data_IF_367987484020
#
_entry.id   IF_367987484020
#
_cell.length_a   1.000
_cell.length_b   1.000
_cell.length_c   1.000
_cell.angle_alpha   90.00
_cell.angle_beta   90.00
_cell.angle_gamma   90.00
#
_symmetry.space_group_name_H-M   'P 1'
#
loop_
_entity.id
_entity.type
_entity.pdbx_description
1 polymer ?
#
# COMPACT_ATOMS: atom_id res chain seq x y z
N UNK A 1 17.20 -15.83 5.82
CA UNK A 1 16.34 -15.15 5.02
C UNK A 1 15.42 -14.86 6.07
N UNK A 2 14.58 -15.84 6.61
CA UNK A 2 12.83 -15.63 6.93
C UNK A 2 12.93 -14.50 8.31
N UNK A 3 14.17 -14.28 8.90
CA UNK A 3 13.69 -13.02 10.17
C UNK A 3 14.06 -11.73 9.56
N UNK A 4 14.20 -11.91 8.15
CA UNK A 4 14.57 -10.64 6.80
C UNK A 4 13.57 -10.35 6.39
N UNK A 5 12.48 -11.27 6.15
CA UNK A 5 11.44 -11.20 5.51
C UNK A 5 10.39 -11.00 6.53
N UNK A 6 10.59 -11.72 7.56
CA UNK A 6 9.44 -11.09 9.03
C UNK A 6 9.49 -9.57 9.28
N UNK A 7 10.84 -8.92 9.57
CA UNK A 7 11.00 -7.73 9.39
C UNK A 7 10.32 -7.05 8.41
N UNK A 8 10.26 -7.23 7.51
CA UNK A 8 9.57 -6.63 5.86
C UNK A 8 8.25 -6.79 6.40
N UNK A 9 7.72 -7.83 6.79
CA UNK A 9 5.93 -7.59 6.78
C UNK A 9 5.89 -7.28 8.04
N UNK A 10 6.46 -6.55 8.77
CA UNK A 10 6.36 -5.38 10.13
C UNK A 10 5.65 -4.24 9.33
N UNK A 11 6.52 -3.73 8.76
CA UNK A 11 5.82 -2.33 7.98
C UNK A 11 4.89 -2.55 7.30
N UNK A 12 4.38 -3.59 6.87
CA UNK A 12 2.56 -3.84 6.11
C UNK A 12 1.60 -4.02 6.79
N UNK A 13 2.03 -3.69 8.68
CA UNK A 13 0.63 -4.45 9.37
C UNK A 13 0.20 -2.69 9.10
N UNK A 14 0.47 -1.56 9.22
CA UNK A 14 -0.04 -0.13 8.76
C UNK A 14 -0.82 -0.39 7.01
N UNK A 15 -0.69 -0.92 6.58
CA UNK A 15 -1.43 -0.95 4.53
C UNK A 15 -2.53 -0.98 5.09
N UNK A 16 -3.30 -1.97 5.93
CA UNK A 16 -5.06 -2.37 6.15
C UNK A 16 -5.07 -1.20 5.99
N UNK A 17 -4.95 -0.23 6.89
CA UNK A 17 -5.33 1.34 6.93
C UNK A 17 -5.04 2.21 5.94
N UNK A 18 -4.08 2.28 5.16
CA UNK A 18 -4.20 2.42 3.94
C UNK A 18 -4.87 2.29 2.97
N UNK A 19 -5.19 1.22 2.45
CA UNK A 19 -5.79 0.66 1.57
C UNK A 19 -7.35 0.90 1.86
N UNK A 20 -8.00 0.81 3.27
CA UNK A 20 -9.51 1.31 3.21
C UNK A 20 -9.78 2.57 3.20
N UNK A 21 -8.61 3.59 2.97
CA UNK A 21 -8.48 4.84 2.86
C UNK A 21 -8.28 5.05 0.91
N UNK A 22 -7.76 4.10 1.02
CA UNK A 22 -7.61 4.34 -0.83
C UNK A 22 -8.91 3.82 -1.55
N UNK A 23 -9.20 2.74 -1.02
CA UNK A 23 -10.52 1.92 -1.75
C UNK A 23 -11.70 2.90 -1.60
N UNK A 24 -11.49 3.99 -0.81
CA UNK A 24 -13.16 4.94 -0.53
C UNK A 24 -13.38 5.21 -1.80
N UNK A 25 -12.11 5.81 -2.84
CA UNK A 25 -12.08 6.16 -4.22
C UNK A 25 -13.23 5.43 -5.33
N UNK A 26 -12.98 4.19 -4.75
CA UNK A 26 -13.88 3.13 -5.92
C UNK A 26 -14.95 2.74 -5.45
N UNK A 27 -15.37 3.23 -4.05
CA UNK A 27 -16.66 2.88 -3.19
C UNK A 27 -17.40 4.08 -3.18
N UNK A 28 -17.44 4.79 -2.15
CA UNK A 28 -17.88 5.77 -1.35
C UNK A 28 -17.56 7.03 -2.23
N UNK A 29 -16.75 7.29 -2.51
CA UNK A 29 -16.35 8.64 -3.50
C UNK A 29 -17.70 8.16 -4.73
N UNK A 30 -17.36 7.40 -5.49
CA UNK A 30 -18.79 6.84 -6.83
C UNK A 30 -19.61 7.35 -6.30
N UNK A 31 -20.10 6.81 -4.71
CA UNK A 31 -21.47 6.23 -4.49
C UNK A 31 -21.94 8.39 -3.61
N UNK A 32 -20.74 9.29 -3.70
CA UNK A 32 -21.48 10.93 -3.52
C UNK A 32 -21.07 11.34 -4.50
N UNK A 33 -20.49 11.25 -5.69
CA UNK A 33 -20.21 11.82 -6.45
C UNK A 33 -22.44 11.61 -7.14
N UNK A 34 -22.89 10.56 -7.09
CA UNK A 34 -24.28 10.23 -7.43
C UNK A 34 -25.20 11.31 -6.73
N UNK A 35 -24.83 12.04 -5.81
CA UNK A 35 -25.76 13.21 -5.00
C UNK A 35 -25.72 14.21 -5.31
N UNK A 36 -24.22 14.45 -6.74
CA UNK A 36 -23.82 15.94 -7.46
C UNK A 36 -24.40 15.98 -8.46
N UNK A 37 -24.47 17.55 -8.99
CA UNK A 37 -24.84 17.70 -10.34
C UNK A 37 -23.72 17.23 -11.22
N UNK A 38 -24.06 15.91 -12.27
CA UNK A 38 -23.09 15.14 -12.80
C UNK A 38 -22.62 16.07 -14.38
N UNK A 39 -23.98 17.14 -14.83
CA UNK A 39 -23.84 17.18 -16.31
C UNK A 39 -22.79 16.60 -17.31
N UNK A 40 -23.68 15.65 -17.42
CA UNK A 40 -23.61 14.65 -18.41
C UNK A 40 -21.88 13.59 -18.49
N UNK A 41 -21.08 13.89 -17.30
CA UNK A 41 -20.21 13.31 -16.56
C UNK A 41 -20.56 11.65 -15.97
N UNK A 42 -20.65 10.67 -16.39
CA UNK A 42 -20.70 9.44 -15.64
C UNK A 42 -19.74 9.32 -14.11
N UNK A 43 -20.63 9.18 -13.07
CA UNK A 43 -19.95 9.21 -11.51
C UNK A 43 -18.66 8.46 -11.69
N UNK A 44 -18.57 6.98 -11.92
CA UNK A 44 -17.59 6.15 -12.38
C UNK A 44 -16.55 6.74 -12.97
N UNK A 45 -16.64 7.94 -14.10
CA UNK A 45 -15.69 8.27 -14.57
C UNK A 45 -15.05 9.14 -13.94
N UNK A 46 -15.01 9.78 -12.64
CA UNK A 46 -14.47 10.61 -11.79
C UNK A 46 -13.16 9.53 -11.30
N UNK A 47 -13.36 8.73 -11.23
CA UNK A 47 -11.71 7.53 -10.79
C UNK A 47 -10.60 7.60 -11.08
N UNK A 48 -11.07 7.82 -13.01
CA UNK A 48 -10.28 7.80 -14.03
C UNK A 48 -8.70 9.69 -13.60
N UNK A 49 -9.95 10.02 -12.68
CA UNK A 49 -8.45 11.14 -12.20
C UNK A 49 -6.92 11.02 -11.43
N UNK A 50 -7.30 9.77 -10.83
CA UNK A 50 -5.95 9.15 -10.24
C UNK A 50 -5.17 8.37 -11.47
N UNK A 51 -5.45 7.84 -12.02
CA UNK A 51 -4.05 7.36 -13.18
C UNK A 51 -3.63 8.34 -14.07
N UNK A 52 -4.80 9.45 -14.28
CA UNK A 52 -4.19 10.71 -14.49
C UNK A 52 -3.32 11.19 -13.83
N UNK A 53 -3.47 11.58 -12.33
CA UNK A 53 -2.70 12.17 -11.43
C UNK A 53 -1.11 11.25 -11.40
N UNK A 54 -1.50 10.25 -11.53
CA UNK A 54 -0.14 9.46 -11.70
C UNK A 54 0.51 9.49 -12.70
N UNK A 55 0.32 9.58 -14.02
CA UNK A 55 0.93 10.00 -14.99
C UNK A 55 1.50 11.32 -15.20
N UNK A 56 0.57 12.39 -14.43
CA UNK A 56 1.28 14.10 -14.51
C UNK A 56 2.67 13.93 -13.08
N UNK A 57 1.85 13.36 -12.32
CA UNK A 57 2.80 13.59 -10.97
C UNK A 57 4.26 12.88 -11.15
N UNK A 58 4.49 11.38 -11.44
CA UNK A 58 5.15 10.46 -11.47
C UNK A 58 6.38 11.35 -11.95
N UNK A 59 6.53 11.82 -13.30
CA UNK A 59 7.49 12.64 -14.21
C UNK A 59 7.91 13.90 -13.52
N UNK A 60 6.92 14.38 -12.82
CA UNK A 60 7.64 15.84 -12.27
C UNK A 60 8.05 15.34 -10.53
N UNK A 61 7.54 13.91 -10.20
CA UNK A 61 8.49 13.58 -9.06
C UNK A 61 10.08 13.02 -9.03
N UNK A 62 10.44 12.45 -10.31
CA UNK A 62 11.20 11.78 -10.72
C UNK A 62 12.51 13.00 -11.29
N UNK A 63 11.52 13.67 -11.89
CA UNK A 63 12.40 14.54 -12.61
C UNK A 63 13.00 16.25 -11.73
N UNK A 64 12.07 16.46 -11.01
CA UNK A 64 11.84 18.27 -10.18
C UNK A 64 11.94 17.41 -9.06
N UNK A 65 11.23 16.74 -8.04
CA UNK A 65 11.25 16.81 -6.75
C UNK A 65 12.39 16.21 -6.04
N UNK A 66 12.39 14.65 -6.53
CA UNK A 66 13.70 14.07 -6.07
C UNK A 66 14.74 14.92 -6.17
N UNK A 67 15.29 15.03 -7.26
CA UNK A 67 16.31 15.58 -7.69
C UNK A 67 16.63 16.93 -6.37
N UNK A 68 15.33 18.21 -6.61
CA UNK A 68 15.38 19.35 -6.09
C UNK A 68 15.73 18.48 -4.03
N UNK A 69 15.24 17.56 -3.70
CA UNK A 69 15.27 17.40 -2.34
C UNK A 69 16.87 17.08 -2.16
N UNK A 70 17.30 16.13 -2.79
CA UNK A 70 18.61 15.77 -3.06
C UNK A 70 19.80 16.99 -3.03
N UNK A 71 19.44 17.75 -3.59
CA UNK A 71 20.32 19.32 -3.65
C UNK A 71 20.05 19.91 -2.39
N UNK A 72 19.25 19.81 -1.98
CA UNK A 72 19.09 20.45 -0.73
C UNK A 72 19.55 19.18 0.78
N UNK A 73 20.06 18.52 0.48
CA UNK A 73 20.81 17.40 0.88
C UNK A 73 19.87 16.30 2.03
N UNK A 74 18.23 16.35 1.45
CA UNK A 74 17.63 15.58 2.41
C UNK A 74 17.49 14.87 1.47
N UNK A 75 17.62 13.11 2.14
CA UNK A 75 18.01 11.77 1.38
C UNK A 75 15.96 11.40 1.59
N UNK A 76 15.40 11.28 1.04
CA UNK A 76 13.85 11.13 0.33
C UNK A 76 13.87 9.57 0.53
N UNK A 77 13.73 9.27 2.05
CA UNK A 77 14.04 7.57 2.40
C UNK A 77 12.47 7.08 2.22
N UNK A 78 12.68 5.38 1.50
CA UNK A 78 11.17 4.94 1.70
C UNK A 78 10.15 5.31 2.53
N UNK A 79 10.51 4.93 3.59
CA UNK A 79 9.71 5.44 5.26
C UNK A 79 9.58 6.75 5.22
N UNK A 80 10.30 7.57 4.88
CA UNK A 80 9.58 9.17 4.88
C UNK A 80 8.36 9.18 3.67
N UNK A 81 8.56 8.78 2.80
CA UNK A 81 7.44 8.73 1.41
C UNK A 81 6.15 8.00 1.80
N UNK A 82 6.45 7.02 2.57
CA UNK A 82 5.45 6.12 3.23
C UNK A 82 4.21 7.08 4.33
N UNK A 83 5.28 7.76 4.89
CA UNK A 83 4.48 8.50 6.03
C UNK A 83 4.15 9.92 5.34
N UNK A 84 4.38 10.24 4.06
CA UNK A 84 3.76 11.24 3.43
C UNK A 84 2.26 10.78 2.40
N UNK A 85 2.96 10.00 2.06
CA UNK A 85 1.57 8.87 1.49
C UNK A 85 0.60 8.84 2.70
N UNK A 86 0.63 8.43 3.79
CA UNK A 86 -0.44 8.16 4.49
C UNK A 86 -1.28 9.80 5.23
N UNK A 87 -0.29 10.38 4.74
CA UNK A 87 -1.15 11.90 5.37
C UNK A 87 -1.80 12.56 4.16
N UNK A 88 -1.21 12.54 2.63
CA UNK A 88 -2.15 12.32 1.72
C UNK A 88 -3.34 11.77 1.66
N UNK A 89 -3.41 10.51 1.87
CA UNK A 89 -4.71 10.13 1.79
C UNK A 89 -5.34 10.33 3.24
N UNK A 90 -4.75 10.79 4.59
CA UNK A 90 -6.12 11.30 5.22
C UNK A 90 -6.57 13.01 5.03
N UNK A 91 -5.30 13.72 3.92
CA UNK A 91 -6.02 14.52 3.46
C UNK A 91 -7.35 14.91 2.61
N UNK A 92 -6.51 13.71 1.78
CA UNK A 92 -8.23 13.51 0.80
C UNK A 92 -9.30 13.23 1.25
N UNK A 93 -9.24 12.11 2.54
CA UNK A 93 -10.68 11.61 3.03
C UNK A 93 -11.15 13.00 4.06
N UNK A 94 -10.28 13.79 5.10
CA UNK A 94 -10.27 15.38 4.85
C UNK A 94 -11.31 16.48 4.48
N UNK A 95 -10.26 16.20 2.98
CA UNK A 95 -11.46 16.99 2.06
C UNK A 95 -12.97 16.24 1.39
N UNK A 96 -13.11 14.85 1.50
CA UNK A 96 -13.93 14.44 1.18
C UNK A 96 -15.17 14.22 2.50
N UNK A 97 -14.83 14.71 3.08
CA UNK A 97 -15.85 15.09 4.60
C UNK A 97 -16.16 16.22 4.60
N UNK A 98 -15.22 17.47 3.83
CA UNK A 98 -15.42 18.72 3.63
C UNK A 98 -17.19 19.00 2.17
N UNK A 99 -16.63 17.76 1.45
CA UNK A 99 -17.16 17.75 -0.14
C UNK A 99 -19.01 17.32 0.63
N UNK A 100 -18.94 16.19 1.27
CA UNK A 100 -19.91 16.27 1.72
C UNK A 100 -20.65 17.15 3.13
N UNK A 101 -20.33 17.73 3.42
CA UNK A 101 -21.06 18.76 4.39
C UNK A 101 -21.45 19.84 3.37
N UNK A 102 -20.40 20.14 2.24
CA UNK A 102 -21.05 20.75 1.13
C UNK A 102 -22.66 20.41 0.71
N UNK A 103 -22.23 19.28 0.45
CA UNK A 103 -23.77 18.55 -0.62
C UNK A 103 -24.87 18.33 0.77
N UNK A 104 -24.58 18.11 2.01
CA UNK A 104 -25.49 18.26 2.73
C UNK A 104 -25.86 19.64 3.77
N UNK A 105 -25.31 20.96 3.29
CA UNK A 105 -25.73 22.46 3.15
C UNK A 105 -26.09 22.57 1.80
N UNK A 106 -26.43 21.74 1.30
CA UNK A 106 -27.00 22.50 -0.25
C UNK A 106 -28.42 22.00 -0.28
N UNK A 107 -29.27 22.59 -0.83
CA UNK A 107 -30.50 22.42 -1.58
C UNK A 107 -30.99 21.56 -2.59
N UNK A 108 -31.93 20.46 -2.65
CA UNK A 108 -33.21 20.58 -1.58
C UNK A 108 -33.25 19.96 -0.81
N UNK A 109 -32.41 18.57 -0.88
CA UNK A 109 -32.38 17.65 0.03
C UNK A 109 -31.39 17.70 1.64
N UNK A 110 -30.75 18.75 1.59
CA UNK A 110 -29.87 18.60 2.96
C UNK A 110 -29.70 17.24 3.29
N UNK A 111 -29.62 16.77 4.42
CA UNK A 111 -28.70 15.80 4.76
C UNK A 111 -29.69 14.18 4.24
N UNK A 112 -30.42 14.70 3.71
CA UNK A 112 -31.26 12.98 2.86
C UNK A 112 -31.13 13.37 1.46
N UNK A 113 -30.03 13.46 0.74
CA UNK A 113 -29.42 13.38 -0.38
C UNK A 113 -30.04 12.47 -1.57
N UNK A 114 -31.38 13.06 -2.46
CA UNK A 114 -32.18 12.26 -3.33
C UNK A 114 -33.22 11.46 -2.49
N UNK A 115 -33.29 11.95 -1.20
CA UNK A 115 -34.73 10.91 -0.65
C UNK A 115 -35.88 12.06 0.26
N UNK A 116 -35.77 13.49 -0.35
CA UNK A 116 -37.10 14.31 0.33
C UNK A 116 -37.58 14.73 -0.64
N UNK A 117 -38.62 14.78 -0.16
CA UNK A 117 -40.38 15.09 -0.85
C UNK A 117 -40.07 16.46 -1.44
N UNK A 118 -38.93 17.57 -0.88
CA UNK A 118 -38.96 18.60 -1.94
C UNK A 118 -38.27 18.27 -3.05
N UNK A 119 -37.49 17.39 -3.50
CA UNK A 119 -36.92 16.81 -4.28
C UNK A 119 -37.01 16.07 -5.36
N UNK A 120 -38.49 15.59 -5.20
CA UNK A 120 -38.86 14.64 -6.25
C UNK A 120 -39.56 15.04 -6.90
N UNK A 121 -39.30 14.90 -8.32
CA UNK A 121 -39.68 14.96 -9.58
C UNK A 121 -40.76 14.78 -10.15
N UNK A 122 -41.65 15.45 -11.29
CA UNK A 122 -42.47 14.43 -11.99
C UNK A 122 -42.87 13.09 -12.39
N UNK A 123 -41.42 12.63 -12.45
CA UNK A 123 -40.91 11.16 -13.25
C UNK A 123 -41.09 9.97 -11.99
N UNK A 124 -40.98 10.71 -10.76
CA UNK A 124 -40.27 9.80 -9.69
C UNK A 124 -39.46 9.66 -8.82
N UNK A 125 -38.43 10.50 -9.76
CA UNK A 125 -36.57 10.36 -9.71
C UNK A 125 -36.34 11.49 -8.70
N UNK A 126 -35.58 11.71 -7.85
CA UNK A 126 -34.82 12.25 -7.24
C UNK A 126 -34.21 13.58 -7.87
N UNK A 127 -34.24 14.61 -7.30
CA UNK A 127 -33.15 15.72 -7.64
C UNK A 127 -32.32 15.82 -6.91
N UNK A 128 -30.84 15.91 -7.39
CA UNK A 128 -29.72 15.66 -6.45
C UNK A 128 -28.91 17.17 -5.50
N UNK A 129 -28.23 17.34 -4.62
CA UNK A 129 -28.41 18.21 -4.39
C UNK A 129 -27.54 18.84 -5.42
N UNK A 130 -27.45 20.75 -5.27
CA UNK A 130 -26.88 21.94 -6.05
C UNK A 130 -25.50 21.77 -5.86
N UNK A 131 -24.89 20.74 -6.03
CA UNK A 131 -22.82 20.85 -6.08
C UNK A 131 -22.59 19.81 -7.26
N UNK A 132 -21.63 20.57 -7.64
CA UNK A 132 -21.20 20.53 -9.11
C UNK A 132 -20.03 19.11 -8.71
N UNK A 133 -20.52 18.68 -9.25
CA UNK A 133 -19.16 16.91 -9.13
C UNK A 133 -17.74 17.29 -9.14
N UNK A 134 -17.27 18.34 -10.43
CA UNK A 134 -16.18 18.61 -9.94
C UNK A 134 -15.37 19.64 -8.62
N UNK A 135 -16.16 19.76 -7.61
CA UNK A 135 -15.30 20.17 -6.35
C UNK A 135 -14.88 18.86 -5.74
N UNK A 136 -14.98 17.48 -6.31
CA UNK A 136 -14.70 16.35 -5.72
C UNK A 136 -12.97 15.90 -6.55
N UNK A 137 -12.78 16.65 -7.17
CA UNK A 137 -11.52 16.80 -7.88
C UNK A 137 -10.77 16.31 -6.90
N UNK A 138 -9.92 17.10 -6.01
CA UNK A 138 -9.59 17.69 -5.31
C UNK A 138 -8.82 16.24 -4.20
N UNK A 139 -10.44 15.56 -4.16
CA UNK A 139 -10.23 14.02 -3.26
C UNK A 139 -9.47 13.27 -3.79
N UNK A 140 -9.74 13.06 -4.99
CA UNK A 140 -8.96 11.84 -6.11
C UNK A 140 -7.91 12.18 -6.45
N UNK A 141 -7.19 13.72 -6.52
CA UNK A 141 -5.98 13.65 -6.70
C UNK A 141 -5.08 13.72 -5.55
N UNK A 142 -5.52 14.08 -4.59
CA UNK A 142 -4.99 13.64 -3.19
C UNK A 142 -4.34 12.23 -3.05
N UNK A 143 -5.53 11.22 -3.18
CA UNK A 143 -5.17 10.00 -3.44
C UNK A 143 -4.16 9.53 -4.30
N UNK A 144 -4.27 10.21 -5.36
CA UNK A 144 -3.20 9.56 -6.58
C UNK A 144 -1.73 10.09 -5.76
N UNK A 145 -2.20 11.03 -5.12
CA UNK A 145 -0.38 11.63 -4.95
C UNK A 145 -0.18 10.80 -3.55
N UNK A 146 -1.28 10.46 -2.90
CA UNK A 146 -1.31 9.20 -1.59
C UNK A 146 -0.40 8.01 -2.03
N UNK A 147 -0.96 7.97 -3.12
CA UNK A 147 -0.25 6.13 -4.24
C UNK A 147 1.13 6.34 -4.54
N UNK A 148 1.50 7.34 -4.99
CA UNK A 148 3.03 7.40 -5.56
C UNK A 148 4.31 7.48 -3.98
N UNK A 149 3.37 7.77 -3.27
CA UNK A 149 3.92 8.01 -1.61
C UNK A 149 4.23 6.21 -1.15
N UNK A 150 2.74 5.85 -0.85
CA UNK A 150 2.43 4.78 0.00
C UNK A 150 2.48 3.87 -0.93
N UNK A 151 2.16 2.87 -1.73
CA UNK A 151 1.36 1.97 -2.73
C UNK A 151 3.10 1.71 -3.20
N UNK A 152 3.35 2.83 -4.07
CA UNK A 152 4.16 2.59 -5.27
C UNK A 152 5.61 2.42 -4.23
N UNK A 153 5.62 3.14 -3.55
CA UNK A 153 6.90 3.18 -2.70
C UNK A 153 6.93 1.77 -1.33
N UNK A 154 5.62 1.54 -1.28
CA UNK A 154 5.62 0.27 -0.33
C UNK A 154 5.80 -1.41 -1.40
N UNK A 155 5.54 -1.53 -2.72
CA UNK A 155 5.98 -1.96 -3.49
C UNK A 155 7.83 -2.32 -4.04
N UNK A 156 8.77 -1.21 -3.90
CA UNK A 156 9.47 -1.37 -3.97
C UNK A 156 10.04 -1.34 -2.99
N UNK A 157 9.93 -0.86 -1.63
CA UNK A 157 10.56 -1.37 -0.28
C UNK A 157 9.86 -2.88 -0.37
N UNK A 158 9.01 -3.81 -0.46
CA UNK A 158 8.82 -5.02 -0.41
C UNK A 158 9.55 -6.10 -1.47
N UNK A 159 9.81 -5.29 -2.59
CA UNK A 159 11.05 -5.69 -3.43
C UNK A 159 12.12 -5.59 -3.04
N UNK A 160 12.73 -4.39 -2.45
CA UNK A 160 14.25 -4.58 -2.27
C UNK A 160 14.58 -5.15 -1.13
N UNK A 161 13.82 -5.01 -0.09
CA UNK A 161 13.74 -5.96 1.20
C UNK A 161 13.69 -7.48 1.06
N UNK A 162 13.08 -8.27 0.12
CA UNK A 162 12.72 -9.42 0.13
C UNK A 162 14.14 -10.34 -0.50
N UNK A 163 14.84 -11.39 0.41
CA UNK A 163 15.63 -12.21 -0.28
C UNK A 163 15.28 -12.83 -1.80
N UNK A 164 16.58 -12.99 -2.62
CA UNK A 164 16.09 -13.19 -3.65
C UNK A 164 15.17 -14.71 -4.02
N UNK A 165 15.37 -15.92 -2.92
CA UNK A 165 14.31 -17.18 -3.39
C UNK A 165 12.86 -16.37 -2.56
N UNK A 166 12.79 -15.26 -1.94
CA UNK A 166 10.93 -15.30 -1.75
C UNK A 166 10.89 -13.82 -1.97
N UNK A 167 11.37 -13.14 -2.83
CA UNK A 167 10.53 -12.11 -3.41
C UNK A 167 9.10 -12.19 -3.84
N UNK A 168 8.65 -13.36 -4.66
CA UNK A 168 7.21 -13.76 -5.03
C UNK A 168 6.26 -13.79 -3.81
N UNK A 169 6.67 -13.98 -2.36
CA UNK A 169 6.50 -14.43 -1.69
C UNK A 169 5.78 -13.11 -0.45
N UNK A 170 6.84 -12.33 -0.38
CA UNK A 170 6.91 -11.21 0.04
C UNK A 170 5.69 -10.26 -0.77
N UNK A 171 6.04 -9.75 -1.78
CA UNK A 171 5.17 -9.18 -3.15
C UNK A 171 3.93 -9.85 -2.62
N UNK A 172 3.30 -11.01 -2.58
CA UNK A 172 2.07 -11.66 -2.28
C UNK A 172 1.68 -11.11 -0.84
N UNK A 173 2.45 -11.19 0.41
CA UNK A 173 1.90 -10.48 1.43
C UNK A 173 1.50 -8.83 1.61
N UNK A 174 2.53 -8.48 1.11
CA UNK A 174 2.39 -7.34 0.53
C UNK A 174 0.50 -6.90 -0.19
N UNK A 175 0.64 -7.38 -1.16
CA UNK A 175 -1.16 -7.54 -2.13
C UNK A 175 -2.07 -7.81 -0.87
N UNK A 176 -2.00 -8.70 0.02
CA UNK A 176 -2.88 -9.44 1.03
C UNK A 176 -2.93 -8.38 1.71
N UNK A 177 -2.41 -7.16 2.21
CA UNK A 177 -2.71 -6.10 3.33
C UNK A 177 -4.17 -5.21 2.17
N UNK A 178 -4.19 -5.67 0.79
CA UNK A 178 -5.03 -4.67 0.14
C UNK A 178 -6.55 -5.60 0.35
N UNK A 179 -6.31 -6.94 0.49
CA UNK A 179 -7.26 -7.33 1.11
C UNK A 179 -7.76 -7.70 2.61
N UNK A 180 -7.02 -7.07 3.72
CA UNK A 180 -7.35 -6.92 4.19
C UNK A 180 -7.94 -5.40 4.69
N UNK A 181 -7.47 -4.91 3.53
CA UNK A 181 -8.46 -2.86 4.06
C UNK A 181 -9.05 -3.06 3.09
N UNK A 182 -10.17 -3.67 2.13
CA UNK A 182 -11.23 -4.04 1.38
C UNK A 182 -12.29 -5.14 2.76
N UNK A 183 -11.49 -5.65 3.27
CA UNK A 183 -12.68 -6.15 4.77
C UNK A 183 -12.95 -5.02 5.44
N UNK A 184 -11.53 -4.19 6.24
CA UNK A 184 -12.28 -3.42 6.63
C UNK A 184 -13.45 -2.46 6.02
N UNK A 185 -13.01 -2.23 4.92
CA UNK A 185 -14.12 -1.30 4.04
C UNK A 185 -15.34 -1.74 4.15
N UNK A 186 -15.62 -3.54 3.94
CA UNK A 186 -16.92 -4.12 4.13
C UNK A 186 -17.42 -4.36 5.41
N UNK A 187 -16.42 -4.00 6.70
CA UNK A 187 -16.85 -3.81 8.08
C UNK A 187 -17.27 -2.37 8.37
N UNK A 188 -17.18 -1.70 7.53
CA UNK A 188 -17.56 -0.01 7.96
C UNK A 188 -18.76 0.43 6.86
N UNK A 189 -18.70 -0.91 6.00
CA UNK A 189 -20.45 -0.76 5.05
C UNK A 189 -21.58 -0.08 6.00
N UNK A 190 -22.01 -0.44 6.81
CA UNK A 190 -23.00 -0.27 7.69
C UNK A 190 -22.65 1.67 8.13
N UNK A 191 -21.34 2.53 8.27
CA UNK A 191 -21.23 3.73 8.61
C UNK A 191 -21.87 4.55 7.06
N UNK A 192 -21.30 3.79 6.02
CA UNK A 192 -21.55 4.46 4.57
C UNK A 192 -22.81 4.88 4.34
N UNK A 193 -23.86 5.13 5.21
CA UNK A 193 -24.87 5.84 5.01
C UNK A 193 -25.23 7.01 5.26
N UNK A 194 -26.17 7.90 4.46
CA UNK A 194 -26.40 9.24 5.30
C UNK A 194 -26.96 9.28 6.31
N UNK A 195 -26.92 9.96 7.12
CA UNK A 195 -26.00 11.20 7.07
C UNK A 195 -24.74 11.01 7.67
N UNK A 196 -24.82 9.75 8.29
CA UNK A 196 -23.13 9.05 9.15
C UNK A 196 -21.76 8.74 8.28
N UNK A 197 -22.32 8.82 6.73
CA UNK A 197 -20.75 9.02 5.84
C UNK A 197 -19.83 9.78 6.17
N UNK A 198 -20.29 11.65 6.52
CA UNK A 198 -19.86 12.36 6.90
C UNK A 198 -18.32 11.80 8.11
N UNK A 199 -19.15 11.21 8.92
CA UNK A 199 -18.21 10.70 10.60
C UNK A 199 -17.45 9.91 10.17
N UNK A 200 -17.44 8.92 8.85
CA UNK A 200 -17.07 7.72 8.06
C UNK A 200 -15.43 8.35 8.10
N UNK A 201 -15.52 9.29 7.38
CA UNK A 201 -14.78 10.14 6.80
C UNK A 201 -13.77 11.00 7.57
N UNK A 202 -14.39 11.54 8.70
CA UNK A 202 -13.67 12.17 9.59
C UNK A 202 -12.88 10.60 10.31
N UNK A 203 -13.48 10.04 10.46
CA UNK A 203 -12.88 8.69 11.10
C UNK A 203 -11.54 8.17 10.52
N UNK A 204 -11.60 7.66 9.26
CA UNK A 204 -10.89 7.18 8.36
C UNK A 204 -9.60 8.54 8.17
N UNK A 205 -9.83 9.87 8.23
CA UNK A 205 -8.98 10.66 8.54
C UNK A 205 -8.30 10.77 9.59
N UNK A 206 -8.86 10.71 10.86
CA UNK A 206 -8.17 10.92 11.77
C UNK A 206 -7.31 8.79 12.47
N UNK A 207 -8.17 7.79 11.61
CA UNK A 207 -6.92 7.10 11.61
C UNK A 207 -6.02 7.07 10.59
N UNK A 208 -5.86 6.92 9.33
CA UNK A 208 -5.10 7.38 8.71
C UNK A 208 -4.03 7.39 8.89
N UNK A 209 -4.18 9.72 9.46
CA UNK A 209 -3.35 10.46 10.28
C UNK A 209 -2.69 10.01 11.56
N UNK A 210 -3.11 8.80 12.21
CA UNK A 210 -2.64 8.41 13.47
C UNK A 210 -1.88 7.07 13.10
N UNK A 211 -2.26 6.41 12.17
CA UNK A 211 -1.50 4.87 11.46
C UNK A 211 -0.04 5.79 10.82
N UNK A 212 -0.21 7.22 10.16
CA UNK A 212 1.14 7.53 9.43
C UNK A 212 2.13 7.75 10.56
N UNK A 213 1.46 8.64 11.72
CA UNK A 213 2.27 8.90 12.70
C UNK A 213 2.62 7.97 13.04
N UNK A 214 2.16 7.11 13.99
CA UNK A 214 2.69 6.12 14.67
C UNK A 214 3.73 5.37 13.80
N UNK A 215 3.52 4.86 12.78
CA UNK A 215 4.00 4.32 11.67
C UNK A 215 5.20 5.09 11.82
N UNK A 216 5.71 6.53 11.16
CA UNK A 216 6.91 7.59 11.29
C UNK A 216 7.27 7.43 12.70
N UNK A 217 6.74 7.24 13.95
CA UNK A 217 7.39 7.08 15.04
C UNK A 217 8.29 5.95 15.39
N UNK A 218 7.75 4.82 15.19
CA UNK A 218 7.84 3.28 15.10
C UNK A 218 9.11 3.26 14.38
N UNK A 219 8.49 3.48 12.82
CA UNK A 219 10.24 3.06 12.09
C UNK A 219 11.05 4.50 11.37
N UNK A 220 10.97 5.85 12.12
CA UNK A 220 12.14 6.79 11.54
C UNK A 220 13.37 6.22 12.14
N UNK A 221 13.27 5.48 13.09
CA UNK A 221 14.59 4.99 13.86
C UNK A 221 15.40 3.38 12.79
N UNK A 222 14.52 2.75 12.21
CA UNK A 222 14.73 1.54 11.04
C UNK A 222 15.27 2.56 10.10
N UNK A 223 15.04 3.63 9.82
CA UNK A 223 15.44 4.51 8.21
C UNK A 223 17.59 4.55 8.74
N UNK A 224 18.01 4.69 10.21
CA UNK A 224 19.11 4.49 10.26
C UNK A 224 19.51 2.95 10.47
N UNK A 225 19.10 2.09 10.58
CA UNK A 225 19.86 0.79 10.67
C UNK A 225 19.69 -0.27 8.94
N UNK A 226 18.78 0.44 8.34
CA UNK A 226 18.84 0.16 6.97
C UNK A 226 19.48 0.45 6.12
N UNK A 227 20.32 1.35 5.97
CA UNK A 227 21.70 1.33 5.55
C UNK A 227 22.79 0.32 5.96
N UNK A 228 23.02 0.62 6.78
CA UNK A 228 23.94 -0.57 7.66
C UNK A 228 23.39 -2.49 6.94
N UNK A 229 22.18 -2.57 7.33
CA UNK A 229 21.63 -3.94 6.71
C UNK A 229 21.97 -3.85 5.02
N UNK A 230 21.69 -2.33 4.10
CA UNK A 230 22.05 -2.81 2.97
C UNK A 230 23.76 -2.71 2.65
N UNK A 231 24.24 -2.26 3.35
CA UNK A 231 26.00 -2.27 3.36
C UNK A 231 26.25 -3.42 3.72
N UNK A 232 25.61 -4.55 4.60
CA UNK A 232 25.84 -6.35 4.66
C UNK A 232 25.49 -6.88 4.06
N UNK A 233 24.30 -6.52 3.09
CA UNK A 233 24.35 -7.25 1.72
C UNK A 233 25.26 -7.44 1.10
N UNK A 234 25.62 -6.08 0.61
CA UNK A 234 26.37 -5.78 -0.57
C UNK A 234 27.70 -6.71 -0.66
N UNK A 235 28.11 -7.01 0.79
CA UNK A 235 29.20 -7.69 1.50
C UNK A 235 29.50 -9.03 1.06
N UNK A 236 28.03 -9.80 2.02
CA UNK A 236 27.83 -10.69 1.45
C UNK A 236 27.39 -11.46 0.27
N UNK A 237 26.73 -10.95 -0.42
CA UNK A 237 27.04 -10.75 -2.20
C UNK A 237 28.21 -10.98 -2.99
N UNK A 238 29.36 -9.53 -2.85
CA UNK A 238 30.65 -9.60 -3.25
C UNK A 238 31.43 -10.89 -2.12
N UNK A 239 31.48 -11.58 -0.95
CA UNK A 239 31.92 -12.27 -0.31
C UNK A 239 31.52 -13.59 -0.90
N UNK A 240 30.73 -14.33 -1.58
CA UNK A 240 30.83 -15.11 -2.96
C UNK A 240 31.94 -14.82 -4.09
N UNK A 241 33.02 -15.56 -4.16
CA UNK A 241 33.62 -15.05 -5.10
C UNK A 241 33.47 -16.98 -6.11
N UNK A 242 33.08 -16.02 -7.22
CA UNK A 242 32.58 -16.88 -8.58
C UNK A 242 34.03 -17.68 -8.66
N UNK A 243 34.48 -18.90 -8.05
CA UNK A 243 35.33 -19.82 -8.29
C UNK A 243 36.15 -20.49 -7.24
N UNK A 244 35.54 -21.37 -6.53
CA UNK A 244 35.87 -22.81 -6.10
C UNK A 244 34.94 -23.69 -6.90
N UNK A 245 35.68 -24.51 -7.59
CA UNK A 245 34.97 -25.98 -8.20
C UNK A 245 35.90 -26.59 -6.95
N UNK A 246 35.19 -27.16 -5.99
CA UNK A 246 35.37 -28.06 -5.17
C UNK A 246 35.77 -29.74 -6.12
N UNK A 247 37.33 -29.75 -5.91
CA UNK A 247 37.38 -31.32 -6.53
C UNK A 247 36.76 -32.13 -5.79
N UNK A 248 36.33 -33.09 -6.07
CA UNK A 248 35.34 -34.31 -5.37
C UNK A 248 36.97 -35.15 -5.70
N UNK A 249 37.38 -35.22 -4.43
CA UNK A 249 38.98 -36.38 -4.59
C UNK A 249 38.04 -37.34 -4.83
N UNK A 250 38.04 -38.56 -5.51
CA UNK A 250 38.22 -39.76 -5.93
C UNK A 250 39.27 -40.24 -5.16
N UNK A 251 38.51 -40.65 -3.94
CA UNK A 251 39.79 -41.85 -3.10
C UNK A 251 39.66 -43.25 -4.34
N UNK A 252 40.81 -43.31 -4.80
CA UNK A 252 41.01 -44.68 -5.21
C UNK A 252 41.54 -45.46 -4.37
N UNK A 253 40.94 -46.54 -3.62
CA UNK A 253 41.55 -47.55 -2.53
C UNK A 253 42.45 -48.25 -3.68
N UNK A 254 43.24 -47.96 -2.52
CA UNK A 254 44.81 -48.58 -3.19
C UNK A 254 44.32 -50.02 -2.32
N UNK A 255 44.93 -51.45 -2.70
CA UNK A 255 44.51 -52.68 -2.31
C UNK A 255 46.31 -52.83 -2.45
N UNK A 256 46.33 -53.29 -0.97
CA UNK A 256 47.53 -53.68 -0.78
C UNK A 256 47.90 -53.84 0.71
N UNK A 257 47.48 -55.27 0.49
CA UNK A 257 47.45 -56.51 1.91
C UNK A 257 48.38 -55.94 3.05
N UNK A 258 47.83 -56.58 3.83
CA UNK A 258 47.70 -56.50 5.86
C UNK A 258 47.09 -57.65 6.39
N UNK A 259 47.57 -58.86 6.98
CA UNK A 259 46.43 -59.65 7.85
C UNK A 259 46.22 -58.77 8.96
N UNK A 260 45.00 -59.39 9.76
CA UNK A 260 44.72 -59.61 10.84
C UNK A 260 43.46 -60.38 10.85
N UNK A 261 44.53 -61.47 12.10
CA UNK A 261 44.03 -63.11 12.27
C UNK A 261 42.93 -62.92 13.49
N UNK A 262 41.75 -63.08 13.41
CA UNK A 262 40.95 -63.74 14.04
C UNK A 262 39.73 -63.76 13.58
N UNK A 263 39.33 -64.63 12.65
CA UNK A 263 38.18 -64.98 12.43
C UNK A 263 36.60 -64.88 13.25
N UNK A 264 35.96 -64.25 12.26
CA UNK A 264 34.32 -65.24 12.52
C UNK A 264 33.30 -64.49 11.19
N UNK A 265 33.28 -65.59 10.00
CA UNK A 265 32.03 -65.71 9.38
C UNK A 265 30.89 -65.06 9.46
N UNK A 266 30.34 -63.98 8.85
CA UNK A 266 28.69 -64.36 8.72
C UNK A 266 28.26 -63.33 6.76
N UNK A 267 28.17 -64.16 6.23
CA UNK A 267 27.64 -64.14 5.16
C UNK A 267 25.76 -64.52 5.89
N UNK A 268 24.67 -63.50 5.16
CA UNK A 268 23.64 -63.42 4.85
C UNK A 268 22.73 -62.27 4.70
N UNK A 269 22.04 -62.12 4.08
CA UNK A 269 20.83 -61.88 3.16
C UNK A 269 20.77 -60.14 3.47
N UNK A 270 20.33 -60.19 1.95
CA UNK A 270 19.24 -59.74 1.20
C UNK A 270 18.39 -59.11 1.62
N UNK A 271 18.08 -57.66 1.19
CA UNK A 271 16.33 -57.37 0.52
C UNK A 271 17.11 -56.06 0.47
#
# INVERSE_FOLDING_TARGET
ELKRALVACKVFIFYPVYWVVYNQMLNNFISQAGQMQLHGIPNDLMQNIDPLTIIIFIPIMDRLVYPGLRKMGIAFKPITRIFWGFLLGALAMAYAAIVQHLIYSAPPCYNAPSACDAGLLPDGTYEVNHVHVAVQTPAYLFIGLSEIFASITGLEYAFTKAPPSMKSFIMSMFLLTNAFGAALGAALSPTAVDPKLMWMYIGLTIASAAAGCIFWLLYRRYNATEESMNELEQYGEKAVPANEVVPVHHHSIDEKGGEDPNGISRADQAV
#
